data_IF_704730063334
#
_entry.id   IF_704730063334
#
_cell.length_a   1.000
_cell.length_b   1.000
_cell.length_c   1.000
_cell.angle_alpha   90.00
_cell.angle_beta   90.00
_cell.angle_gamma   90.00
#
_symmetry.space_group_name_H-M   'P 1'
#
loop_
_entity.id
_entity.type
_entity.pdbx_description
1 polymer ?
#
# COMPACT_ATOMS: atom_id res chain seq x y z
N UNK A 1 9.29 -0.03 3.35
CA UNK A 1 10.02 0.78 4.86
C UNK A 1 10.54 2.73 4.43
N UNK A 2 11.26 2.76 3.16
CA UNK A 2 11.32 3.98 2.77
C UNK A 2 10.42 4.85 2.06
N UNK A 3 9.46 4.50 1.64
CA UNK A 3 8.25 5.01 0.93
C UNK A 3 7.22 5.46 2.11
N UNK A 4 7.12 4.53 3.04
CA UNK A 4 6.43 4.99 4.23
C UNK A 4 6.50 6.16 5.26
N UNK A 5 7.70 5.99 5.34
CA UNK A 5 8.60 7.37 6.09
C UNK A 5 8.70 8.31 5.16
N UNK A 6 8.69 8.41 4.07
CA UNK A 6 8.00 9.49 3.16
C UNK A 6 6.16 10.10 2.90
N UNK A 7 5.79 9.05 2.83
CA UNK A 7 4.45 9.01 3.31
C UNK A 7 4.28 9.55 4.57
N UNK A 8 4.38 9.58 5.22
CA UNK A 8 4.57 10.24 7.22
C UNK A 8 4.77 11.39 7.02
N UNK A 9 6.14 12.25 6.78
CA UNK A 9 6.88 12.72 6.17
C UNK A 9 5.91 13.87 5.32
N UNK A 10 5.75 13.37 4.26
CA UNK A 10 4.55 14.16 3.61
C UNK A 10 3.51 14.34 3.83
N UNK A 11 2.17 13.58 4.70
CA UNK A 11 1.15 13.37 4.97
C UNK A 11 1.17 14.82 5.85
N UNK A 12 2.20 14.66 7.15
CA UNK A 12 2.22 15.64 8.30
C UNK A 12 2.39 17.18 7.39
N UNK A 13 3.31 17.10 6.38
CA UNK A 13 3.89 18.37 5.88
C UNK A 13 2.59 19.23 4.63
N UNK A 14 2.05 17.87 4.20
CA UNK A 14 1.10 18.85 2.90
C UNK A 14 -0.55 18.70 3.86
N UNK A 15 -0.69 17.65 4.65
CA UNK A 15 -1.62 17.96 5.71
C UNK A 15 -3.05 17.38 5.34
N UNK A 16 -2.25 15.65 4.73
CA UNK A 16 -3.24 14.81 3.57
C UNK A 16 -2.79 13.46 3.81
N UNK A 17 -3.57 12.44 3.32
CA UNK A 17 -3.02 11.46 3.01
C UNK A 17 -2.12 11.07 2.18
N UNK A 18 -1.10 10.27 2.24
CA UNK A 18 -0.86 9.71 0.95
C UNK A 18 -0.72 8.16 0.39
N UNK A 19 -1.28 7.68 0.93
CA UNK A 19 -2.07 5.98 0.54
C UNK A 19 -3.10 5.79 0.39
N UNK A 20 -3.90 5.81 -0.46
CA UNK A 20 -5.56 5.10 -0.80
C UNK A 20 -5.92 3.94 0.57
N UNK A 21 -7.41 4.73 0.49
CA UNK A 21 -7.66 3.89 2.00
C UNK A 21 -7.63 2.34 1.75
N UNK A 22 -8.29 1.76 0.92
CA UNK A 22 -8.39 0.37 0.50
C UNK A 22 -6.92 -0.53 0.47
N UNK A 23 -5.90 0.12 0.35
CA UNK A 23 -4.68 0.06 -0.07
C UNK A 23 -4.03 0.31 1.48
N UNK A 24 -4.41 0.65 1.51
CA UNK A 24 -4.10 0.87 3.35
C UNK A 24 -4.26 0.16 4.19
N UNK A 25 -5.70 -0.20 3.96
CA UNK A 25 -6.80 -1.16 4.83
C UNK A 25 -5.90 -2.71 4.10
N UNK A 26 -5.63 -3.09 3.53
CA UNK A 26 -4.85 -4.05 2.87
C UNK A 26 -3.76 -4.35 3.51
N UNK A 27 -2.40 -3.24 3.49
CA UNK A 27 -1.03 -3.47 4.22
C UNK A 27 -1.61 -3.48 5.12
N UNK A 28 -2.81 -2.97 6.09
CA UNK A 28 -2.63 -3.34 7.54
C UNK A 28 -2.80 -3.87 7.91
N UNK A 29 -4.09 -4.75 7.46
CA UNK A 29 -4.45 -6.39 7.72
C UNK A 29 -3.76 -7.30 6.97
N UNK A 30 -2.94 -7.48 5.93
CA UNK A 30 -1.84 -8.03 5.78
C UNK A 30 -1.17 -8.74 6.74
N UNK A 31 -0.40 -7.18 6.80
CA UNK A 31 0.89 -7.21 8.23
C UNK A 31 0.17 -7.66 9.70
N UNK A 32 -1.05 -7.20 9.85
CA UNK A 32 -1.80 -7.89 11.00
C UNK A 32 -1.70 -9.53 10.99
N UNK A 33 -2.40 -10.24 9.93
CA UNK A 33 -2.69 -11.53 9.99
C UNK A 33 -1.29 -11.93 9.65
N UNK A 34 -0.13 -11.72 8.93
CA UNK A 34 0.40 -12.80 8.97
C UNK A 34 1.54 -12.53 9.73
N UNK A 35 1.68 -11.02 10.77
CA UNK A 35 2.87 -11.31 11.92
C UNK A 35 2.40 -11.86 12.85
N UNK A 36 1.32 -12.31 13.33
CA UNK A 36 1.04 -13.39 14.38
C UNK A 36 1.76 -14.39 14.56
N UNK A 37 1.45 -15.13 13.62
CA UNK A 37 2.59 -16.37 13.53
C UNK A 37 4.29 -16.10 13.74
N UNK A 38 4.35 -14.98 12.99
CA UNK A 38 5.95 -14.81 13.73
C UNK A 38 5.99 -14.72 15.52
N UNK A 39 5.33 -14.74 15.81
CA UNK A 39 5.59 -14.02 17.16
C UNK A 39 5.83 -15.46 18.19
N UNK A 40 5.33 -16.36 17.72
CA UNK A 40 5.12 -17.60 18.07
C UNK A 40 6.83 -18.62 18.09
N UNK A 41 7.53 -17.97 17.42
CA UNK A 41 9.41 -17.86 17.21
C UNK A 41 9.76 -16.61 16.75
N UNK A 42 10.43 -16.01 17.48
CA UNK A 42 10.66 -14.21 17.01
C UNK A 42 12.07 -14.72 16.22
N UNK A 43 11.82 -14.33 14.87
CA UNK A 43 13.34 -14.33 14.19
C UNK A 43 13.70 -12.77 13.29
N UNK A 44 14.43 -12.50 12.80
CA UNK A 44 14.45 -11.18 12.16
C UNK A 44 13.43 -11.11 11.01
N UNK A 45 13.08 -11.65 10.59
CA UNK A 45 11.50 -11.47 9.69
C UNK A 45 10.38 -11.05 10.31
N UNK A 46 9.86 -11.81 11.45
CA UNK A 46 9.10 -11.27 12.41
C UNK A 46 9.29 -9.69 12.82
N UNK A 47 10.91 -9.51 13.33
CA UNK A 47 11.30 -7.70 13.98
C UNK A 47 10.54 -6.39 12.52
N UNK A 48 11.10 -7.16 11.29
CA UNK A 48 10.73 -6.17 10.30
C UNK A 48 9.23 -6.40 9.73
N UNK A 49 8.21 -7.27 10.08
CA UNK A 49 6.99 -7.23 9.98
C UNK A 49 6.45 -6.52 10.75
N UNK A 50 6.75 -6.51 12.80
CA UNK A 50 6.53 -5.46 13.28
C UNK A 50 6.55 -4.51 12.65
N UNK A 51 7.88 -4.05 12.67
CA UNK A 51 8.73 -2.45 11.98
C UNK A 51 7.16 -2.15 10.73
N UNK A 52 6.89 -3.08 9.91
CA UNK A 52 6.19 -2.62 8.65
C UNK A 52 4.61 -2.38 9.13
N UNK A 53 4.39 -3.05 10.47
CA UNK A 53 2.51 -3.17 11.02
C UNK A 53 3.14 -1.66 11.85
N UNK A 54 3.79 -0.72 12.24
CA UNK A 54 4.12 0.18 13.01
C UNK A 54 3.99 1.33 11.98
N UNK A 55 4.68 1.36 11.16
CA UNK A 55 4.76 2.21 9.71
C UNK A 55 3.56 2.29 9.20
N UNK A 56 2.47 1.31 8.67
CA UNK A 56 1.47 1.44 8.34
C UNK A 56 0.21 1.63 9.40
N UNK A 57 0.47 1.82 10.73
CA UNK A 57 -0.42 2.16 11.59
C UNK A 57 0.10 4.25 11.81
N UNK A 58 1.19 4.21 11.36
CA UNK A 58 1.36 6.04 11.35
C UNK A 58 1.31 5.98 10.41
N UNK A 59 1.26 5.67 9.14
CA UNK A 59 0.19 5.92 7.66
C UNK A 59 -1.45 6.57 8.11
N UNK A 60 -1.48 5.17 8.63
CA UNK A 60 -2.86 5.09 9.09
C UNK A 60 -3.82 6.25 10.22
N UNK A 61 -2.54 6.70 11.22
CA UNK A 61 -2.85 8.27 11.92
C UNK A 61 -3.58 9.47 10.89
N UNK A 62 -1.99 9.34 9.78
CA UNK A 62 -2.07 10.71 8.89
C UNK A 62 -3.69 10.22 7.84
N UNK A 63 -3.79 9.14 7.53
CA UNK A 63 -4.91 9.39 7.01
C UNK A 63 -6.47 9.49 7.81
N UNK A 64 -6.52 9.34 9.52
CA UNK A 64 -7.75 9.45 9.65
C UNK A 64 -7.34 11.00 10.36
N UNK A 65 -6.14 11.27 10.83
CA UNK A 65 -6.47 12.62 10.94
C UNK A 65 -6.89 13.62 9.74
N UNK A 66 -6.09 13.79 8.49
CA UNK A 66 -6.00 14.45 7.77
C UNK A 66 -6.98 14.08 6.22
N UNK A 67 -7.70 12.74 6.40
CA UNK A 67 -8.28 12.43 5.42
C UNK A 67 -9.71 12.67 5.10
N UNK A 68 -10.17 13.16 5.86
CA UNK A 68 -11.31 13.67 6.06
C UNK A 68 -12.02 14.63 5.16
N UNK A 69 -11.14 16.11 5.06
CA UNK A 69 -11.40 16.72 4.48
C UNK A 69 -11.48 16.31 2.94
N UNK A 70 -11.20 15.53 2.50
CA UNK A 70 -10.55 15.08 0.92
C UNK A 70 -12.09 13.97 0.46
N UNK A 71 -13.11 13.49 1.54
CA UNK A 71 -13.86 12.64 1.49
C UNK A 71 -14.97 13.77 0.68
N UNK A 72 -15.93 13.19 -0.32
CA UNK A 72 -17.06 14.02 -0.56
C UNK A 72 -18.21 14.41 0.28
N UNK A 73 -18.31 15.83 0.13
CA UNK A 73 -19.14 16.47 1.48
C UNK A 73 -20.03 15.65 2.09
N UNK A 74 -21.17 15.14 1.04
CA UNK A 74 -22.30 14.22 1.45
C UNK A 74 -22.08 13.23 2.59
N UNK A 75 -20.47 12.82 2.41
CA UNK A 75 -19.87 11.08 3.04
C UNK A 75 -19.27 11.67 4.28
N UNK A 76 -18.75 13.04 4.08
CA UNK A 76 -18.18 13.17 5.50
C UNK A 76 -18.04 12.78 6.95
N UNK A 77 -19.38 13.66 6.92
CA UNK A 77 -20.00 12.73 8.29
C UNK A 77 -20.38 10.90 8.84
N UNK A 78 -20.03 10.15 7.56
CA UNK A 78 -19.69 9.30 7.38
C UNK A 78 -18.46 8.89 7.32
N UNK A 79 -17.13 8.85 7.16
CA UNK A 79 -16.11 8.88 6.85
C UNK A 79 -15.78 7.95 8.21
N UNK A 80 -15.91 7.79 9.41
CA UNK A 80 -15.43 7.00 10.57
C UNK A 80 -16.04 5.60 10.11
N UNK A 81 -16.96 5.28 9.29
CA UNK A 81 -17.87 4.40 9.62
C UNK A 81 -17.77 3.67 8.13
N UNK A 82 -17.66 4.17 7.61
CA UNK A 82 -17.02 3.76 6.01
C UNK A 82 -15.31 3.57 6.10
N UNK A 83 -14.81 4.19 6.86
CA UNK A 83 -13.17 3.64 6.70
C UNK A 83 -13.04 2.42 7.70
N UNK A 84 -13.85 2.38 9.10
CA UNK A 84 -13.89 1.27 9.45
C UNK A 84 -14.36 -0.64 8.56
N UNK A 85 -15.75 0.46 7.97
CA UNK A 85 -16.29 -0.51 7.01
C UNK A 85 -15.48 -1.27 5.70
N UNK A 86 -14.35 -0.45 5.29
CA UNK A 86 -12.84 -0.55 4.55
C UNK A 86 -12.37 -1.78 5.14
N UNK A 87 -11.68 -1.21 6.54
CA UNK A 87 -10.90 -2.21 7.17
C UNK A 87 -11.50 -3.16 7.56
N UNK A 88 -12.26 -3.41 8.04
CA UNK A 88 -13.45 -4.63 8.06
C UNK A 88 -13.28 -5.71 6.72
N UNK A 89 -13.96 -4.93 5.96
CA UNK A 89 -13.71 -5.74 4.18
C UNK A 89 -12.09 -6.36 4.14
N UNK A 90 -11.34 -5.31 4.35
CA UNK A 90 -10.01 -5.65 3.70
C UNK A 90 -9.30 -7.16 4.95
N UNK A 91 -9.82 -7.02 6.22
CA UNK A 91 -9.32 -8.00 6.97
C UNK A 91 -10.25 -9.19 6.95
N UNK A 92 -11.76 -9.34 6.04
CA UNK A 92 -12.12 -10.27 5.89
C UNK A 92 -11.42 -10.80 4.29
N UNK A 93 -11.12 -10.30 3.27
CA UNK A 93 -10.03 -10.64 2.26
C UNK A 93 -8.98 -11.24 2.87
N UNK A 94 -8.48 -10.72 3.44
CA UNK A 94 -6.95 -11.06 4.00
C UNK A 94 -7.05 -12.69 4.50
N UNK A 95 -7.74 -12.92 5.98
CA UNK A 95 -8.54 -14.15 6.82
C UNK A 95 -9.02 -15.14 5.79
N UNK A 96 -9.69 -14.79 4.33
CA UNK A 96 -10.47 -15.48 3.36
C UNK A 96 -8.82 -16.25 2.87
N UNK A 97 -8.20 -15.65 2.68
CA UNK A 97 -6.67 -16.14 1.73
C UNK A 97 -6.26 -16.99 2.99
N UNK A 98 -5.64 -16.76 4.25
CA UNK A 98 -5.15 -17.10 5.33
C UNK A 98 -6.10 -18.92 5.68
N UNK A 99 -7.00 -18.80 5.45
CA UNK A 99 -7.75 -19.79 5.84
C UNK A 99 -7.78 -20.63 4.47
N UNK A 100 -7.42 -20.12 3.05
CA UNK A 100 -7.87 -21.29 1.92
C UNK A 100 -6.38 -21.78 1.48
N UNK A 101 -5.33 -21.26 2.07
CA UNK A 101 -4.08 -21.54 1.54
C UNK A 101 -3.58 -22.04 2.35
N UNK A 102 -2.28 -22.59 2.71
CA UNK A 102 -0.71 -22.49 3.59
C UNK A 102 -0.57 -20.81 3.64
N UNK A 103 0.36 -20.91 4.76
CA UNK A 103 0.66 -19.21 4.91
C UNK A 103 1.29 -18.89 4.59
N UNK A 104 2.41 -19.64 3.46
CA UNK A 104 3.17 -18.98 2.79
C UNK A 104 2.56 -18.97 1.41
N UNK A 105 1.80 -19.79 0.31
CA UNK A 105 1.12 -19.60 -0.20
C UNK A 105 0.15 -18.45 -0.52
N UNK A 106 -0.96 -18.24 1.05
CA UNK A 106 -1.47 -16.89 1.30
C UNK A 106 -0.86 -15.80 1.37
N UNK A 107 0.30 -15.25 1.87
CA UNK A 107 1.39 -14.46 2.19
C UNK A 107 1.28 -13.45 0.36
N UNK A 108 1.68 -14.77 0.39
CA UNK A 108 2.69 -14.12 -1.25
C UNK A 108 1.28 -14.10 -2.20
N UNK A 109 0.43 -14.85 -2.53
CA UNK A 109 -0.81 -14.69 -3.06
C UNK A 109 -1.40 -13.43 -2.97
N UNK A 110 -1.96 -12.95 -1.88
CA UNK A 110 -3.03 -11.79 -1.27
C UNK A 110 -2.18 -10.72 -1.56
N UNK A 111 -0.51 -10.72 -1.02
CA UNK A 111 0.23 -9.50 -0.92
C UNK A 111 0.18 -9.29 -2.75
N UNK A 112 0.78 -10.09 -3.48
CA UNK A 112 0.85 -9.81 -5.03
C UNK A 112 -0.79 -9.01 -5.37
N UNK A 113 -1.33 -9.56 -5.11
CA UNK A 113 -2.75 -9.38 -5.77
C UNK A 113 -3.30 -7.61 -5.12
N UNK A 114 -3.19 -7.43 -3.77
CA UNK A 114 -2.95 -6.11 -3.52
C UNK A 114 -2.29 -5.39 -4.01
N UNK A 115 -0.71 -5.53 -4.56
CA UNK A 115 -0.22 -4.83 -4.47
C UNK A 115 -0.50 -4.71 -5.84
N UNK A 116 -1.08 -5.37 -6.93
CA UNK A 116 -1.73 -4.92 -8.14
C UNK A 116 -3.02 -3.89 -8.28
N UNK A 117 -3.37 -3.96 -7.00
CA UNK A 117 -4.52 -2.89 -6.48
C UNK A 117 -4.28 -1.95 -6.49
N UNK A 118 -3.38 -1.96 -5.42
CA UNK A 118 -2.28 -0.91 -4.25
C UNK A 118 -2.01 0.45 -5.83
N UNK A 119 -0.84 -0.47 -6.78
CA UNK A 119 -0.55 0.12 -8.07
C UNK A 119 -1.55 1.29 -8.59
N UNK A 120 -2.76 -0.05 -8.87
CA UNK A 120 -3.86 1.01 -9.73
C UNK A 120 -4.49 1.96 -8.69
N UNK A 121 -4.51 1.94 -7.24
CA UNK A 121 -5.30 3.19 -6.64
C UNK A 121 -4.58 4.11 -6.61
N UNK A 122 -2.78 4.24 -6.79
CA UNK A 122 -2.18 5.41 -6.60
C UNK A 122 -2.16 6.33 -7.91
N UNK A 123 -2.57 5.52 -9.20
CA UNK A 123 -2.57 6.14 -10.45
C UNK A 123 -4.05 6.47 -10.54
N UNK A 124 -5.22 6.04 -9.98
CA UNK A 124 -6.68 6.85 -9.49
C UNK A 124 -6.77 8.14 -9.00
N UNK A 125 -5.76 7.50 -8.02
CA UNK A 125 -5.58 8.75 -6.64
C UNK A 125 -5.03 10.42 -7.13
N UNK A 126 -3.54 10.14 -8.25
CA UNK A 126 -3.80 11.42 -9.38
C UNK A 126 -4.78 12.01 -9.96
N UNK A 127 -5.46 10.97 -10.70
CA UNK A 127 -6.25 11.67 -11.71
C UNK A 127 -8.05 12.26 -11.03
N UNK A 128 -7.94 11.81 -9.59
CA UNK A 128 -9.18 12.26 -8.91
C UNK A 128 -8.81 13.19 -8.10
N UNK A 129 -7.57 13.64 -7.81
CA UNK A 129 -7.23 14.69 -7.04
C UNK A 129 -6.96 15.51 -7.77
N UNK A 130 -7.32 17.20 -7.60
CA UNK A 130 -6.91 18.88 -8.20
C UNK A 130 -5.50 18.92 -7.69
N UNK A 131 -4.66 18.35 -6.92
CA UNK A 131 -3.51 18.73 -7.13
C UNK A 131 -2.61 17.44 -6.69
N UNK A 132 -1.47 17.13 -6.58
CA UNK A 132 -0.34 16.21 -6.21
C UNK A 132 -0.15 16.13 -5.13
N UNK A 133 -0.51 16.57 -4.05
CA UNK A 133 -0.46 16.78 -2.30
C UNK A 133 -0.53 15.12 -2.08
N UNK A 134 0.36 15.20 -1.54
CA UNK A 134 0.43 13.39 -0.50
C UNK A 134 0.97 12.94 -1.53
N UNK A 135 1.55 13.22 -2.76
CA UNK A 135 2.22 11.95 -3.65
C UNK A 135 3.45 13.00 -3.87
N UNK A 136 4.60 12.28 -4.04
CA UNK A 136 5.77 12.54 -4.11
C UNK A 136 6.58 11.48 -5.31
N UNK A 137 7.99 11.63 -6.44
CA UNK A 137 8.13 11.37 -6.99
C UNK A 137 9.59 9.93 -6.21
N UNK A 138 9.68 10.81 -5.29
CA UNK A 138 9.97 9.64 -4.03
C UNK A 138 9.11 8.52 -3.55
N UNK A 139 7.93 8.91 -3.18
CA UNK A 139 6.73 7.49 -3.10
C UNK A 139 6.91 6.77 -4.01
N UNK A 140 7.16 7.43 -5.41
CA UNK A 140 6.38 6.61 -6.32
C UNK A 140 7.70 5.52 -6.64
N UNK A 141 8.77 5.96 -6.91
CA UNK A 141 10.13 5.30 -6.85
C UNK A 141 10.27 4.50 -6.04
N UNK A 142 10.44 4.61 -4.93
CA UNK A 142 10.67 3.67 -3.82
C UNK A 142 9.51 2.51 -3.77
N UNK A 143 8.00 2.75 -4.28
CA UNK A 143 7.68 1.75 -4.19
C UNK A 143 7.32 1.10 -5.57
N UNK A 144 7.51 1.10 -6.78
CA UNK A 144 8.35 0.66 -7.96
C UNK A 144 9.62 -0.02 -7.57
N UNK A 145 10.68 0.05 -6.69
CA UNK A 145 11.58 -0.07 -6.70
C UNK A 145 11.39 -1.57 -5.88
N UNK A 146 10.10 -1.25 -4.70
CA UNK A 146 9.76 -2.00 -3.63
C UNK A 146 9.58 -3.26 -4.36
N UNK A 147 8.35 -2.61 -5.36
CA UNK A 147 7.99 -3.74 -6.44
C UNK A 147 8.75 -4.89 -6.80
N UNK A 148 9.77 -4.24 -7.85
CA UNK A 148 10.43 -4.81 -8.85
C UNK A 148 11.63 -5.56 -7.70
N UNK A 149 11.89 -5.46 -6.55
CA UNK A 149 12.57 -6.50 -5.39
C UNK A 149 12.13 -7.72 -5.07
N UNK A 150 10.55 -7.55 -4.91
CA UNK A 150 9.86 -8.36 -4.21
C UNK A 150 9.66 -9.38 -5.72
N UNK A 151 9.19 -9.01 -6.51
CA UNK A 151 9.32 -9.66 -7.99
C UNK A 151 10.53 -10.62 -8.70
N UNK A 152 11.80 -9.97 -8.39
CA UNK A 152 12.83 -10.31 -8.58
C UNK A 152 13.02 -11.70 -7.61
N UNK A 153 12.78 -11.40 -6.21
CA UNK A 153 12.93 -12.31 -4.86
C UNK A 153 11.95 -13.49 -5.31
N UNK A 154 10.61 -13.31 -5.21
CA UNK A 154 9.87 -14.10 -4.79
C UNK A 154 9.43 -15.03 -6.00
N UNK A 155 9.32 -14.18 -7.03
CA UNK A 155 9.21 -14.84 -8.49
C UNK A 155 9.79 -15.39 -9.27
N UNK A 156 10.86 -15.42 -8.99
CA UNK A 156 12.20 -16.02 -9.95
C UNK A 156 13.20 -16.53 -8.79
N UNK A 157 13.89 -15.67 -7.77
CA UNK A 157 15.10 -16.52 -6.94
C UNK A 157 14.28 -17.62 -6.30
N UNK A 158 13.42 -17.35 -5.58
CA UNK A 158 12.90 -18.56 -4.57
C UNK A 158 12.25 -19.47 -4.97
N UNK A 159 11.31 -19.40 -5.97
CA UNK A 159 10.89 -20.19 -6.84
C UNK A 159 10.34 -19.27 -7.96
N UNK A 160 10.58 -19.57 -9.09
CA UNK A 160 9.49 -19.09 -10.24
C UNK A 160 8.34 -19.78 -10.17
N UNK A 161 7.43 -18.39 -10.12
CA UNK A 161 6.20 -18.54 -9.71
C UNK A 161 5.25 -17.74 -11.03
N UNK A 162 4.62 -18.22 -11.40
CA UNK A 162 3.83 -17.55 -13.02
C UNK A 162 2.95 -16.32 -12.35
N UNK A 163 2.08 -16.84 -10.87
CA UNK A 163 1.39 -15.80 -10.22
C UNK A 163 1.42 -14.52 -10.13
N UNK A 164 2.80 -14.77 -9.16
CA UNK A 164 3.45 -13.73 -8.65
C UNK A 164 4.43 -13.02 -10.24
N UNK A 165 5.16 -13.44 -11.00
CA UNK A 165 5.27 -12.79 -12.14
C UNK A 165 4.44 -12.04 -12.94
N UNK A 166 2.98 -12.71 -13.22
CA UNK A 166 2.06 -11.84 -13.77
C UNK A 166 1.89 -10.74 -12.82
N UNK A 167 1.26 -11.04 -11.75
CA UNK A 167 1.03 -9.93 -10.80
C UNK A 167 2.13 -8.78 -10.68
N UNK A 168 3.53 -9.20 -10.51
CA UNK A 168 4.50 -8.35 -10.38
C UNK A 168 4.47 -6.82 -11.45
N UNK A 169 4.37 -8.21 -12.96
CA UNK A 169 4.65 -7.06 -14.60
C UNK A 169 3.50 -6.10 -14.48
N UNK A 170 2.03 -6.80 -14.11
CA UNK A 170 0.83 -5.49 -13.79
C UNK A 170 1.43 -5.19 -12.92
N UNK A 171 1.95 -4.56 -12.20
CA UNK A 171 2.14 -4.15 -10.66
C UNK A 171 3.29 -3.10 -11.06
N UNK A 172 4.59 -3.07 -11.64
CA UNK A 172 5.42 -2.62 -12.20
C UNK A 172 4.77 -1.96 -13.11
N UNK A 173 4.59 -2.44 -14.04
CA UNK A 173 4.09 -1.36 -15.73
C UNK A 173 2.84 -0.17 -14.52
N UNK A 174 2.20 -0.27 -13.97
CA UNK A 174 1.37 0.50 -13.61
C UNK A 174 2.48 1.75 -12.41
N UNK A 175 2.89 1.10 -11.41
CA UNK A 175 3.63 1.67 -11.39
C UNK A 175 5.18 3.05 -11.84
N UNK A 176 5.73 2.09 -13.03
CA UNK A 176 6.34 2.94 -14.06
C UNK A 176 5.34 3.87 -14.36
N UNK A 177 4.48 3.77 -14.77
CA UNK A 177 2.99 4.48 -15.48
C UNK A 177 3.21 5.64 -14.16
N UNK A 178 2.83 5.36 -12.89
CA UNK A 178 2.63 6.48 -12.41
C UNK A 178 3.93 7.24 -12.02
N UNK A 179 5.29 7.18 -11.78
CA UNK A 179 6.26 7.84 -11.45
C UNK A 179 6.22 8.78 -12.81
N UNK A 180 6.09 8.14 -14.00
CA UNK A 180 6.14 9.00 -15.18
C UNK A 180 4.74 10.15 -15.09
N UNK A 181 3.37 9.99 -14.54
CA UNK A 181 2.78 10.72 -14.05
C UNK A 181 3.11 12.33 -13.43
N UNK A 182 3.43 11.70 -12.20
CA UNK A 182 4.19 12.53 -10.97
C UNK A 182 5.42 13.01 -11.53
N UNK A 183 6.27 12.51 -12.25
CA UNK A 183 7.57 13.57 -12.83
C UNK A 183 6.95 14.44 -13.93
N UNK A 184 5.80 13.95 -14.56
CA UNK A 184 5.53 15.21 -15.69
C UNK A 184 4.76 16.63 -14.68
N UNK A 185 3.83 15.91 -13.88
CA UNK A 185 3.33 16.90 -12.95
C UNK A 185 4.39 18.09 -12.19
N UNK A 186 5.26 17.80 -11.94
CA UNK A 186 6.34 17.92 -11.07
C UNK A 186 6.79 18.96 -12.31
N UNK A 187 7.44 18.61 -13.58
CA UNK A 187 7.68 19.75 -14.11
C UNK A 187 6.71 20.90 -14.69
N UNK A 188 5.54 20.59 -14.86
CA UNK A 188 4.31 21.61 -15.27
C UNK A 188 4.30 22.67 -14.36
N UNK A 189 4.92 22.75 -12.56
CA UNK A 189 4.99 23.27 -11.89
C UNK A 189 6.28 24.34 -11.55
N UNK A 190 7.29 23.80 -12.47
CA UNK A 190 8.48 24.52 -12.24
C UNK A 190 8.37 25.40 -13.61
N UNK A 191 7.29 25.12 -14.48
CA UNK A 191 7.50 26.40 -15.95
C UNK A 191 6.38 27.33 -14.99
#
# INVERSE_FOLDING_TARGET
>A
MFAYVEMIRLGNRDKTYCMPLFALGLNFAWDTVYSVEGIRDIQMQTIFYIGCLILDAAVMYTYFKYGRERFPEQLRKKFIPLSIAVFIICFGLQSAFYCQFDIRPAAQYSGFLQNVLTSLLFIHMFYTRSDTRGQSLSIAAAKGLGTLASVVLQGYVEMTNPYILICGAISLAADIYYIVLIAGARRRKAS
#
